data_IF_842491684825
#
_entry.id   IF_842491684825
#
_cell.length_a   1.000
_cell.length_b   1.000
_cell.length_c   1.000
_cell.angle_alpha   90.00
_cell.angle_beta   90.00
_cell.angle_gamma   90.00
#
_symmetry.space_group_name_H-M   'P 1'
#
loop_
_entity.id
_entity.type
_entity.pdbx_description
1 polymer ?
#
# COMPACT_ATOMS: atom_id res chain seq x y z
N UNK A 1 -17.46 6.81 8.76
CA UNK A 1 -16.17 7.58 8.65
C UNK A 1 -16.24 9.13 9.10
N UNK A 2 -17.26 9.26 8.24
CA UNK A 2 -17.55 11.33 8.30
C UNK A 2 -17.80 11.17 10.30
N UNK A 3 -18.43 10.67 10.61
CA UNK A 3 -18.46 11.29 12.41
C UNK A 3 -17.05 11.17 12.69
N UNK A 4 -15.95 10.43 12.15
CA UNK A 4 -14.70 10.43 12.77
C UNK A 4 -13.63 10.69 12.34
N UNK A 5 -13.87 11.65 11.51
CA UNK A 5 -12.82 12.06 10.92
C UNK A 5 -12.14 12.81 11.20
N UNK A 6 -12.34 14.00 12.52
CA UNK A 6 -11.37 14.84 12.73
C UNK A 6 -9.91 14.20 13.25
N UNK A 7 -8.95 14.70 12.79
CA UNK A 7 -7.24 14.45 13.24
C UNK A 7 -6.85 13.25 12.46
N UNK A 8 -7.75 12.62 11.27
CA UNK A 8 -7.36 11.42 10.58
C UNK A 8 -6.32 11.43 9.44
N UNK A 9 -6.02 11.48 9.09
CA UNK A 9 -4.85 11.47 7.70
C UNK A 9 -5.24 9.85 7.04
N UNK A 10 -5.28 10.43 5.71
CA UNK A 10 -5.48 8.77 4.53
C UNK A 10 -4.58 8.66 3.60
N UNK A 11 -3.77 7.52 3.65
CA UNK A 11 -2.80 7.57 2.67
C UNK A 11 -3.19 6.55 1.74
N UNK A 12 -2.91 6.26 0.38
CA UNK A 12 -3.90 5.80 -0.79
C UNK A 12 -2.58 4.95 -1.70
N UNK A 13 -2.29 3.90 -1.45
CA UNK A 13 -1.14 3.17 -2.33
C UNK A 13 -0.96 1.89 -1.96
N UNK A 14 0.22 1.64 -2.44
CA UNK A 14 0.68 0.55 -1.95
C UNK A 14 0.43 -0.83 -2.62
N UNK A 15 1.22 -2.03 -2.58
CA UNK A 15 0.79 -3.28 -3.58
C UNK A 15 -0.25 -3.45 -2.83
N UNK A 16 -0.85 -3.75 -1.75
CA UNK A 16 -2.06 -4.47 -1.06
C UNK A 16 -3.16 -3.45 -1.06
N UNK A 17 -3.35 -2.14 -1.28
CA UNK A 17 -4.35 -1.62 -1.05
C UNK A 17 -5.65 -1.62 -2.15
N UNK A 18 -6.63 -0.94 -2.34
CA UNK A 18 -7.80 -0.84 -3.08
C UNK A 18 -7.01 -0.56 -4.25
N UNK A 19 -6.32 1.04 -4.26
CA UNK A 19 -6.02 1.54 -5.17
C UNK A 19 -4.97 0.70 -6.27
N UNK A 20 -3.74 0.21 -5.47
CA UNK A 20 -2.90 -0.50 -5.80
C UNK A 20 -3.17 -1.54 -6.72
N UNK A 21 -4.80 -2.48 -6.10
CA UNK A 21 -5.00 -3.66 -7.01
C UNK A 21 -6.14 -2.98 -7.77
N UNK A 22 -6.39 -1.90 -8.00
CA UNK A 22 -7.09 -1.43 -8.92
C UNK A 22 -6.29 -0.99 -9.54
N UNK A 23 -5.65 -0.45 -10.05
CA UNK A 23 -4.11 0.02 -11.07
C UNK A 23 -3.88 -1.60 -11.48
N UNK A 24 -3.49 -2.33 -10.93
CA UNK A 24 -3.05 -3.70 -11.10
C UNK A 24 -4.18 -4.37 -12.27
N UNK A 25 -5.36 -4.41 -12.10
CA UNK A 25 -6.47 -4.64 -12.59
C UNK A 25 -7.16 -4.27 -13.92
N UNK A 26 -5.99 -3.29 -14.13
CA UNK A 26 -6.19 -1.99 -15.41
C UNK A 26 -7.94 -1.74 -15.54
N UNK A 27 -8.38 -1.26 -13.67
CA UNK A 27 -9.27 -0.40 -13.32
C UNK A 27 -9.42 1.34 -14.44
N UNK A 28 -10.65 1.54 -14.49
CA UNK A 28 -11.00 2.36 -15.20
C UNK A 28 -10.26 4.12 -14.03
N UNK A 29 -9.78 4.80 -14.29
CA UNK A 29 -8.68 5.52 -13.86
C UNK A 29 -10.05 6.94 -13.01
N UNK A 30 -11.14 6.51 -13.66
CA UNK A 30 -12.24 7.43 -13.08
C UNK A 30 -12.79 7.18 -11.82
N UNK A 31 -12.77 6.03 -11.63
CA UNK A 31 -13.21 5.04 -10.73
C UNK A 31 -12.21 5.17 -9.59
N UNK A 32 -11.11 5.22 -9.63
CA UNK A 32 -9.99 5.45 -8.88
C UNK A 32 -10.38 6.73 -8.36
N UNK A 33 -10.07 7.95 -8.99
CA UNK A 33 -10.25 9.22 -8.62
C UNK A 33 -11.33 9.74 -8.03
N UNK A 34 -12.58 9.03 -8.48
CA UNK A 34 -14.04 8.98 -7.58
C UNK A 34 -13.98 8.76 -6.34
N UNK A 35 -13.17 7.46 -5.99
CA UNK A 35 -12.64 6.96 -4.64
C UNK A 35 -11.97 7.69 -3.75
N UNK A 36 -10.63 8.18 -4.44
CA UNK A 36 -10.15 9.28 -3.88
C UNK A 36 -10.78 10.73 -3.14
N UNK A 37 -11.74 10.96 -4.28
CA UNK A 37 -12.90 12.44 -4.07
C UNK A 37 -13.44 12.26 -3.29
N UNK A 38 -14.17 10.88 -2.97
CA UNK A 38 -15.39 10.65 -2.07
C UNK A 38 -14.47 10.39 -0.15
N UNK A 39 -13.08 9.98 -0.35
CA UNK A 39 -12.56 10.01 1.04
C UNK A 39 -11.99 11.42 1.47
N UNK A 40 -11.24 12.04 0.61
CA UNK A 40 -11.04 13.37 0.42
C UNK A 40 -12.39 14.80 0.89
N UNK A 41 -13.29 14.50 0.35
CA UNK A 41 -14.42 15.00 0.38
C UNK A 41 -14.60 14.90 1.95
N UNK A 42 -14.68 13.77 2.34
CA UNK A 42 -14.53 13.15 4.22
C UNK A 42 -13.64 13.37 4.92
N UNK A 43 -12.31 13.62 4.56
CA UNK A 43 -11.26 13.79 5.34
C UNK A 43 -10.80 15.31 5.67
N UNK A 44 -11.19 16.28 4.44
CA UNK A 44 -10.37 17.54 3.69
C UNK A 44 -9.44 17.00 3.10
N UNK A 45 -9.15 17.96 2.16
CA UNK A 45 -7.85 18.23 1.08
C UNK A 45 -6.54 18.20 1.60
N UNK A 46 -6.32 18.86 2.67
CA UNK A 46 -5.00 18.74 3.54
C UNK A 46 -4.82 17.49 4.17
N UNK A 47 -5.56 16.50 4.25
CA UNK A 47 -5.48 15.32 4.86
C UNK A 47 -5.24 13.76 4.01
N UNK A 48 -5.04 13.77 3.14
CA UNK A 48 -4.81 12.89 2.00
C UNK A 48 -3.84 13.20 1.32
N UNK A 49 -2.73 11.66 1.25
CA UNK A 49 -1.56 11.71 0.42
C UNK A 49 -1.96 10.50 -0.58
N UNK A 50 -1.25 10.92 -1.66
CA UNK A 50 -1.11 9.20 -2.60
C UNK A 50 0.53 8.51 -1.88
N UNK A 51 0.45 7.31 -1.88
CA UNK A 51 1.37 6.76 -1.28
C UNK A 51 2.26 5.99 -2.00
N UNK A 52 3.75 6.01 -2.04
CA UNK A 52 4.42 5.22 -3.12
C UNK A 52 5.38 4.03 -2.47
N UNK A 53 5.66 2.84 -2.27
CA UNK A 53 6.32 1.91 -1.54
C UNK A 53 7.88 2.35 -2.30
N UNK A 54 8.86 1.98 -1.40
CA UNK A 54 10.17 2.26 -1.86
C UNK A 54 10.56 1.38 -1.46
N UNK A 55 10.14 -0.29 -2.22
CA UNK A 55 11.04 -1.41 -1.99
C UNK A 55 11.39 -1.80 -2.91
N UNK A 56 12.42 -3.18 -3.20
CA UNK A 56 12.64 -3.72 -4.03
C UNK A 56 11.80 -3.99 -5.42
N UNK A 57 11.85 -3.41 -6.30
CA UNK A 57 10.88 -3.79 -7.18
C UNK A 57 10.89 -5.36 -8.32
N UNK A 58 12.91 -5.43 -8.08
CA UNK A 58 12.72 -6.86 -8.27
C UNK A 58 12.68 -8.52 -7.00
N UNK A 59 11.80 -7.67 -6.18
CA UNK A 59 10.96 -8.91 -5.23
C UNK A 59 9.75 -8.61 -5.39
N UNK A 60 9.06 -7.58 -5.69
CA UNK A 60 7.50 -6.72 -5.76
C UNK A 60 7.06 -6.28 -7.68
N UNK A 61 7.32 -7.03 -8.77
CA UNK A 61 7.32 -6.16 -9.74
C UNK A 61 6.06 -5.47 -10.13
N UNK A 62 4.73 -5.43 -8.90
CA UNK A 62 3.52 -4.60 -9.36
C UNK A 62 3.96 -3.46 -8.50
N UNK A 63 5.37 -2.90 -7.74
CA UNK A 63 5.07 -2.09 -7.47
C UNK A 63 5.86 -1.19 -8.31
N UNK A 64 6.59 -0.83 -9.17
CA UNK A 64 6.75 -0.08 -10.48
C UNK A 64 5.33 0.73 -10.95
N UNK A 65 4.61 -0.61 -11.45
CA UNK A 65 3.34 -0.24 -12.12
C UNK A 65 2.38 0.84 -11.33
N UNK A 66 2.20 0.06 -9.83
CA UNK A 66 1.48 1.12 -9.03
C UNK A 66 2.21 1.98 -9.13
N UNK A 67 3.33 2.72 -8.59
CA UNK A 67 4.30 3.86 -7.99
C UNK A 67 4.19 5.12 -9.87
N UNK A 68 4.15 4.16 -10.80
CA UNK A 68 3.85 5.23 -11.99
C UNK A 68 2.73 5.59 -12.04
N UNK A 69 1.31 4.89 -11.97
CA UNK A 69 0.32 5.12 -11.89
C UNK A 69 -0.06 6.38 -10.88
N UNK A 70 0.52 6.11 -9.52
CA UNK A 70 0.19 6.61 -8.44
C UNK A 70 0.68 8.67 -8.63
N UNK A 71 1.97 8.20 -9.53
CA UNK A 71 2.56 9.50 -10.06
C UNK A 71 2.24 10.37 -10.84
N UNK A 72 1.21 9.62 -11.58
CA UNK A 72 0.12 10.44 -12.61
C UNK A 72 -1.36 10.81 -11.73
N UNK A 73 -1.62 9.87 -11.13
CA UNK A 73 -2.36 10.48 -10.26
C UNK A 73 -2.64 11.97 -9.68
N UNK A 74 -1.06 11.43 -8.57
CA UNK A 74 -1.02 12.93 -7.98
C UNK A 74 -0.98 14.13 -8.63
N UNK A 75 0.26 14.50 -10.22
CA UNK A 75 0.07 15.72 -10.81
C UNK A 75 -1.50 15.55 -11.74
N UNK A 76 -2.04 14.69 -11.73
CA UNK A 76 -3.57 15.01 -12.12
C UNK A 76 -4.85 15.66 -10.81
N UNK A 77 -4.50 15.03 -9.93
CA UNK A 77 -5.02 15.38 -8.55
C UNK A 77 -4.88 16.65 -7.81
N UNK A 78 -3.45 17.00 -7.67
CA UNK A 78 -3.00 18.13 -6.99
C UNK A 78 -2.88 17.38 -5.52
N UNK A 79 -2.31 16.11 -5.76
CA UNK A 79 -2.07 16.10 -4.51
C UNK A 79 -0.86 14.85 -4.07
N UNK A 80 -0.59 15.53 -3.03
CA UNK A 80 0.89 15.14 -2.82
C UNK A 80 1.29 13.47 -2.07
N UNK A 81 2.47 13.23 -3.07
CA UNK A 81 2.77 11.65 -2.45
C UNK A 81 3.80 11.99 -1.44
N UNK A 82 3.58 10.81 -0.62
CA UNK A 82 4.15 10.45 0.21
C UNK A 82 5.40 9.07 -0.23
N UNK A 83 6.49 8.71 0.66
CA UNK A 83 7.20 7.51 0.48
C UNK A 83 6.99 6.69 1.36
N UNK A 84 6.80 5.28 1.45
CA UNK A 84 6.74 4.10 2.57
C UNK A 84 7.76 3.29 2.25
N UNK A 85 8.21 2.43 2.88
CA UNK A 85 8.65 1.02 2.77
C UNK A 85 8.12 0.06 3.17
N UNK A 86 6.98 -0.32 3.73
CA UNK A 86 6.09 -1.33 4.16
C UNK A 86 7.07 -2.36 5.44
N UNK A 87 8.07 -1.27 6.03
CA UNK A 87 8.65 -2.49 7.18
C UNK A 87 8.26 -2.96 8.37
N UNK A 88 7.83 -4.80 8.45
CA UNK A 88 7.84 -5.24 9.66
C UNK A 88 8.45 -5.71 10.52
N UNK A 89 10.09 -5.21 10.22
CA UNK A 89 11.34 -5.99 11.03
C UNK A 89 12.07 -4.41 11.17
N UNK A 90 13.14 -4.57 11.90
CA UNK A 90 14.19 -3.46 12.43
C UNK A 90 15.30 -3.09 11.49
N UNK A 91 15.96 -4.70 11.67
CA UNK A 91 16.97 -5.12 11.05
C UNK A 91 16.91 -6.10 9.45
N UNK A 92 17.51 -5.75 8.41
CA UNK A 92 17.22 -6.79 7.54
C UNK A 92 17.80 -8.40 8.05
N UNK A 93 18.87 -8.80 9.48
CA UNK A 93 18.73 -10.21 9.71
C UNK A 93 17.76 -10.53 10.71
N UNK A 94 16.83 -9.98 10.96
CA UNK A 94 15.40 -10.35 11.57
C UNK A 94 14.51 -10.78 10.99
N UNK A 95 14.50 -10.78 9.03
CA UNK A 95 13.70 -11.55 8.37
C UNK A 95 13.43 -13.00 9.03
N UNK A 96 14.25 -13.55 9.71
CA UNK A 96 14.06 -15.29 9.70
C UNK A 96 13.48 -15.28 11.49
N UNK A 97 13.11 -14.42 12.08
CA UNK A 97 12.52 -14.16 13.34
C UNK A 97 10.88 -13.63 12.70
N UNK A 98 10.47 -12.94 11.62
CA UNK A 98 9.65 -12.42 11.17
C UNK A 98 8.61 -13.62 10.38
N UNK A 99 9.33 -14.45 9.80
CA UNK A 99 8.82 -15.50 8.84
C UNK A 99 8.54 -16.28 9.83
N UNK A 100 9.43 -16.72 11.27
CA UNK A 100 9.23 -17.53 12.02
C UNK A 100 7.44 -17.21 12.50
N UNK A 101 7.76 -15.70 12.85
CA UNK A 101 6.31 -15.60 13.87
C UNK A 101 5.38 -15.70 13.09
N UNK A 102 5.27 -15.51 11.67
CA UNK A 102 4.15 -15.65 10.86
C UNK A 102 3.69 -17.13 10.44
N UNK A 103 4.71 -17.85 10.24
CA UNK A 103 4.22 -19.50 11.17
C UNK A 103 3.51 -20.14 11.80
N UNK A 104 4.03 -19.37 13.11
CA UNK A 104 3.13 -19.28 14.27
C UNK A 104 1.57 -18.96 14.03
N UNK A 105 1.50 -17.95 13.55
CA UNK A 105 0.05 -17.26 13.37
C UNK A 105 -0.62 -18.06 12.59
N UNK A 106 0.29 -18.44 11.38
CA UNK A 106 -0.77 -19.31 9.74
C UNK A 106 -0.84 -20.58 10.30
N UNK A 107 -0.37 -21.54 11.83
CA UNK A 107 0.00 -22.74 12.30
C UNK A 107 0.62 -23.68 11.19
N UNK A 108 1.59 -23.00 10.87
CA UNK A 108 2.25 -24.23 9.87
C UNK A 108 3.84 -24.07 10.78
N UNK A 109 4.68 -24.48 10.28
CA UNK A 109 5.95 -25.32 10.72
C UNK A 109 6.98 -24.67 9.18
N UNK A 110 8.16 -24.91 10.01
CA UNK A 110 9.10 -23.77 9.14
C UNK A 110 9.50 -24.34 7.83
N UNK A 111 9.24 -26.07 8.08
CA UNK A 111 8.94 -26.95 6.73
C UNK A 111 8.26 -27.39 5.84
N UNK A 112 7.13 -26.67 6.55
CA UNK A 112 5.85 -27.08 4.91
C UNK A 112 5.99 -26.59 4.28
N UNK A 113 6.19 -26.79 3.20
CA UNK A 113 5.63 -26.35 1.74
C UNK A 113 5.11 -25.32 1.34
N UNK A 114 3.71 -25.51 1.82
CA UNK A 114 2.99 -24.20 1.54
C UNK A 114 2.56 -23.48 2.93
N UNK A 115 3.50 -22.83 3.87
CA UNK A 115 3.98 -22.16 4.35
C UNK A 115 4.05 -20.63 3.97
N UNK A 116 3.79 -19.29 4.38
CA UNK A 116 3.95 -18.28 3.53
C UNK A 116 5.59 -17.93 3.27
N UNK A 117 5.91 -17.63 2.41
CA UNK A 117 7.20 -17.13 2.33
C UNK A 117 7.26 -15.43 1.78
N UNK A 118 7.36 -14.70 2.21
CA UNK A 118 7.27 -13.19 2.01
C UNK A 118 8.62 -13.14 1.26
N UNK A 119 8.60 -12.46 0.25
CA UNK A 119 9.70 -12.33 -0.93
C UNK A 119 10.02 -10.89 -0.53
#
# INVERSE_FOLDING_TARGET
MQKYAEGIIVFFGGVYSWIGKMILRDEKVEKIVEIISMIQNTVGKEHIYLEMTAQDHDLVSDIQTINNQILELSKQLDIQCIVDNDYHYIKAGDRVAWDVALDIKDGKKIYDADRRQIK
#
